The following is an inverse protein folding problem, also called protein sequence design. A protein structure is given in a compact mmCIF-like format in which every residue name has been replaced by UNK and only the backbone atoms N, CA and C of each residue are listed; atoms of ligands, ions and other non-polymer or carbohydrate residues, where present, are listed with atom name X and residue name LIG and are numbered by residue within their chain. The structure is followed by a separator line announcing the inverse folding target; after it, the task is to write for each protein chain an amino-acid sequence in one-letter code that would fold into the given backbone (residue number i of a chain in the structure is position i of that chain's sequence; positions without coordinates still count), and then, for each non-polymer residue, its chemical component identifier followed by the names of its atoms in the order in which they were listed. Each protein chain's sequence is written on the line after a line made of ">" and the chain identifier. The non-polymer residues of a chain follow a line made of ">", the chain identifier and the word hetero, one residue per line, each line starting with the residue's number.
data_IF_238293334823
#
_entry.id   IF_238293334823
#
_cell.length_a   1.000
_cell.length_b   1.000
_cell.length_c   1.000
_cell.angle_alpha   90.00
_cell.angle_beta   90.00
_cell.angle_gamma   90.00
#
_symmetry.space_group_name_H-M   'P 1'
#
loop_
_entity.id
_entity.type
_entity.pdbx_description
1 polymer ?
#
# COMPACT_ATOMS: atom_id res chain seq x y z
N UNK A 1 -8.84 -1.59 15.29
CA UNK A 1 -9.17 -1.85 13.81
C UNK A 1 -9.82 -0.35 13.45
N UNK A 2 -10.69 0.30 13.49
CA UNK A 2 -11.56 1.60 13.37
C UNK A 2 -10.79 3.03 13.16
N UNK A 3 -9.67 2.65 13.52
CA UNK A 3 -8.71 3.96 13.76
C UNK A 3 -8.14 3.69 12.44
N UNK A 4 -7.36 2.51 12.58
CA UNK A 4 -6.57 2.23 10.91
C UNK A 4 -7.33 2.50 10.12
N UNK A 5 -8.78 1.79 9.44
CA UNK A 5 -9.37 2.28 8.74
C UNK A 5 -10.02 3.85 8.59
N UNK A 6 -9.97 4.21 9.37
CA UNK A 6 -10.30 5.76 9.25
C UNK A 6 -9.20 6.50 9.05
N UNK A 7 -7.65 6.07 9.48
CA UNK A 7 -6.33 6.89 8.65
C UNK A 7 -6.39 6.44 7.51
N UNK A 8 -6.22 5.24 6.86
CA UNK A 8 -6.21 5.07 5.85
C UNK A 8 -7.17 5.49 4.30
N UNK A 9 -8.52 5.27 4.97
CA UNK A 9 -9.16 6.25 4.27
C UNK A 9 -9.00 7.58 4.24
N UNK A 10 -8.79 8.33 5.32
CA UNK A 10 -8.21 9.76 5.20
C UNK A 10 -6.88 10.16 4.38
N UNK A 11 -5.78 9.18 4.46
CA UNK A 11 -4.65 9.31 3.41
C UNK A 11 -4.81 8.59 2.01
N UNK A 12 -5.42 8.31 2.04
CA UNK A 12 -6.03 7.30 0.57
C UNK A 12 -6.72 8.61 -0.06
N UNK A 13 -7.97 9.50 0.67
CA UNK A 13 -8.44 10.92 0.01
C UNK A 13 -7.27 11.61 -0.58
N UNK A 14 -6.66 11.81 0.75
CA UNK A 14 -5.53 13.16 0.80
C UNK A 14 -4.48 12.79 -0.92
N UNK A 15 -3.82 11.88 -0.71
CA UNK A 15 -3.10 10.87 -1.55
C UNK A 15 -3.90 11.36 -3.78
N UNK A 16 -4.86 11.17 -3.02
CA UNK A 16 -5.61 10.87 -4.41
C UNK A 16 -6.22 12.35 -4.72
N UNK A 17 -6.24 13.76 -3.97
CA UNK A 17 -6.28 14.71 -4.12
C UNK A 17 -4.88 15.46 -4.60
N UNK A 18 -3.88 15.18 -4.05
CA UNK A 18 -2.79 15.29 -3.99
C UNK A 18 -2.24 14.96 -5.66
N UNK A 19 -2.35 13.87 -6.04
CA UNK A 19 -1.82 13.58 -7.87
C UNK A 19 -2.90 14.09 -8.65
N UNK A 20 -4.21 14.62 -8.02
CA UNK A 20 -4.97 15.07 -9.21
C UNK A 20 -5.00 16.38 -9.54
N UNK A 21 -4.03 17.09 -8.25
CA UNK A 21 -3.61 18.58 -8.51
C UNK A 21 -2.46 18.79 -8.95
N UNK A 22 -1.47 17.67 -8.75
CA UNK A 22 -0.31 18.01 -10.23
C UNK A 22 -0.30 17.90 -11.51
N UNK A 23 -0.04 19.18 -11.87
CA UNK A 23 0.26 19.28 -13.37
C UNK A 23 1.16 18.56 -13.88
N UNK A 24 1.04 17.53 -14.88
CA UNK A 24 2.34 17.17 -14.96
C UNK A 24 3.09 17.53 -16.30
N UNK A 25 2.53 19.01 -16.44
CA UNK A 25 3.40 19.60 -17.28
C UNK A 25 4.79 20.16 -16.74
N UNK A 26 4.12 20.25 -15.51
CA UNK A 26 5.37 20.73 -14.60
C UNK A 26 6.45 19.94 -14.08
N UNK A 27 7.91 20.05 -14.52
CA UNK A 27 9.00 19.30 -14.25
C UNK A 27 8.68 19.11 -13.38
N UNK A 28 8.83 17.65 -12.02
CA UNK A 28 9.28 18.03 -10.89
C UNK A 28 11.05 17.57 -10.88
N UNK A 29 11.80 18.50 -10.00
CA UNK A 29 12.82 18.12 -9.66
C UNK A 29 13.27 16.85 -9.19
N UNK A 30 14.71 16.86 -9.65
CA UNK A 30 15.34 14.96 -9.02
C UNK A 30 15.10 14.92 -7.86
N UNK A 31 15.31 16.35 -6.42
CA UNK A 31 15.20 15.92 -4.89
C UNK A 31 13.80 15.89 -4.60
N UNK A 32 12.65 16.29 -5.35
CA UNK A 32 11.47 15.91 -5.27
C UNK A 32 11.03 14.26 -5.56
N UNK A 33 11.49 14.08 -6.74
CA UNK A 33 11.30 12.87 -7.22
C UNK A 33 11.78 11.86 -6.22
N UNK A 34 13.33 11.82 -6.04
CA UNK A 34 14.02 11.28 -4.75
C UNK A 34 12.96 10.77 -3.84
N UNK A 35 12.65 12.35 -3.10
CA UNK A 35 11.99 12.25 -1.47
C UNK A 35 10.92 11.63 -1.77
N UNK A 36 9.96 11.59 -3.05
CA UNK A 36 8.43 11.00 -3.04
C UNK A 36 9.00 9.56 -3.19
N UNK A 37 9.86 9.02 -4.15
CA UNK A 37 10.50 7.42 -4.23
C UNK A 37 10.40 7.06 -2.76
N UNK A 38 11.65 7.72 -1.61
CA UNK A 38 11.29 7.69 -0.28
C UNK A 38 9.86 6.95 0.17
N UNK A 39 9.62 8.53 0.48
CA UNK A 39 7.96 7.84 0.71
C UNK A 39 7.04 6.92 0.48
N UNK A 40 7.53 6.77 -0.78
CA UNK A 40 6.88 5.39 -1.64
C UNK A 40 7.32 4.28 -1.34
N UNK A 41 8.77 4.01 -0.77
CA UNK A 41 9.55 2.96 -0.22
C UNK A 41 8.73 3.10 1.09
N UNK A 42 8.43 3.36 2.31
CA UNK A 42 7.92 3.45 3.55
C UNK A 42 6.18 3.07 2.97
N UNK A 43 5.44 3.80 2.34
CA UNK A 43 4.65 3.47 2.23
C UNK A 43 4.18 2.06 2.22
N UNK A 44 4.97 1.35 0.94
CA UNK A 44 4.60 0.54 1.11
C UNK A 44 4.78 -1.00 1.73
N UNK A 45 5.80 -0.56 2.86
CA UNK A 45 6.15 -1.34 3.75
C UNK A 45 5.03 -1.62 4.68
N UNK A 46 4.89 -0.49 5.17
CA UNK A 46 3.34 -0.17 5.96
C UNK A 46 2.32 -0.83 5.69
N UNK A 47 1.97 -0.88 4.24
CA UNK A 47 1.24 -1.60 3.65
C UNK A 47 0.91 -2.69 3.61
N UNK A 48 2.00 -3.25 3.53
CA UNK A 48 2.68 -4.60 4.03
C UNK A 48 2.32 -5.74 5.43
N UNK A 49 2.58 -4.51 6.38
CA UNK A 49 2.08 -5.01 7.64
C UNK A 49 1.03 -4.46 7.78
N UNK A 50 -0.22 -3.51 7.48
CA UNK A 50 -0.94 -3.53 7.73
C UNK A 50 -1.72 -4.57 7.04
N UNK A 51 -1.56 -4.89 6.18
CA UNK A 51 -2.22 -6.93 5.30
C UNK A 51 -2.15 -8.06 5.91
N UNK A 52 -0.12 -8.05 6.44
CA UNK A 52 -0.35 -8.98 7.46
C UNK A 52 -0.95 -9.13 8.93
N UNK A 53 -1.28 -7.72 9.37
CA UNK A 53 -2.57 -7.64 10.30
C UNK A 53 -3.71 -8.18 9.84
N UNK A 54 -4.44 -7.66 8.47
CA UNK A 54 -5.78 -7.94 8.22
C UNK A 54 -5.59 -9.68 8.37
N UNK A 55 -4.79 -10.38 7.36
CA UNK A 55 -4.68 -11.86 7.75
C UNK A 55 -4.42 -12.38 8.82
N UNK A 56 -4.01 -12.01 9.65
CA UNK A 56 -4.19 -12.48 11.26
C UNK A 56 -5.05 -12.30 11.87
N UNK A 57 -6.18 -11.48 11.46
CA UNK A 57 -7.76 -10.48 11.93
C UNK A 57 -9.06 -12.24 11.16
N UNK A 58 -7.87 -12.31 9.72
CA UNK A 58 -9.00 -12.86 8.71
C UNK A 58 -8.93 -14.63 9.54
N UNK A 59 -8.02 -15.26 9.87
CA UNK A 59 -7.33 -16.17 10.34
C UNK A 59 -8.27 -16.47 11.22
N UNK A 60 -8.06 -15.76 12.33
CA UNK A 60 -9.09 -15.97 13.72
C UNK A 60 -10.43 -16.24 13.22
N UNK A 61 -10.97 -15.76 11.95
CA UNK A 61 -12.23 -15.92 12.13
C UNK A 61 -12.28 -17.13 11.14
N UNK A 62 -11.59 -17.68 10.42
CA UNK A 62 -11.42 -19.12 9.79
C UNK A 62 -11.57 -20.25 11.30
N UNK A 63 -10.78 -19.91 12.13
CA UNK A 63 -10.37 -21.13 13.30
C UNK A 63 -11.93 -21.12 14.30
N UNK A 64 -13.14 -20.12 13.81
CA UNK A 64 -13.72 -20.15 14.78
C UNK A 64 -15.35 -20.04 13.82
N UNK A 65 -15.16 -20.67 12.82
CA UNK A 65 -16.59 -20.72 11.01
C UNK A 65 -18.06 -20.41 11.80
N UNK A 66 -18.03 -21.00 13.01
CA UNK A 66 -19.87 -21.01 13.50
C UNK A 66 -19.60 -19.50 13.68
N UNK A 67 -18.80 -18.72 14.07
CA UNK A 67 -19.18 -17.35 14.64
C UNK A 67 -19.41 -16.28 13.87
N UNK A 68 -19.12 -16.55 11.81
CA UNK A 68 -19.42 -15.86 10.98
C UNK A 68 -20.55 -16.44 10.20
N UNK A 69 -21.59 -15.44 9.67
CA UNK A 69 -22.45 -16.11 8.99
C UNK A 69 -22.56 -15.31 7.76
N UNK A 70 -22.83 -15.22 6.52
CA UNK A 70 -23.27 -14.63 5.68
C UNK A 70 -24.88 -13.74 5.97
N UNK A 71 -24.68 -12.57 4.83
CA UNK A 71 -25.74 -11.87 5.84
C UNK A 71 -27.32 -12.26 5.14
N UNK A 72 -27.17 -13.23 4.32
CA UNK A 72 -28.73 -14.58 4.06
C UNK A 72 -28.57 -15.86 5.50
N UNK A 73 -27.30 -15.78 6.29
CA UNK A 73 -27.28 -16.78 7.26
C UNK A 73 -26.74 -17.87 6.95
N UNK A 74 -25.88 -18.22 6.24
CA UNK A 74 -25.76 -19.47 4.79
C UNK A 74 -24.20 -19.04 5.69
N UNK A 75 -23.14 -20.33 5.82
CA UNK A 75 -22.02 -20.68 6.07
C UNK A 75 -20.72 -19.35 5.22
N UNK A 76 -19.84 -18.68 5.99
CA UNK A 76 -19.21 -18.00 5.48
C UNK A 76 -17.54 -18.57 5.02
N UNK A 77 -17.45 -19.50 5.15
CA UNK A 77 -16.19 -20.01 5.17
C UNK A 77 -15.43 -20.13 3.81
N UNK A 78 -16.10 -20.17 2.84
CA UNK A 78 -15.70 -19.95 1.66
C UNK A 78 -15.33 -18.69 1.42
N UNK A 79 -15.88 -17.51 2.35
CA UNK A 79 -15.34 -16.34 1.11
C UNK A 79 -14.42 -15.90 2.43
N UNK A 80 -14.43 -16.11 3.69
CA UNK A 80 -12.91 -16.07 4.60
C UNK A 80 -11.95 -17.21 3.89
N UNK A 81 -12.05 -18.01 3.49
CA UNK A 81 -11.23 -18.66 2.79
C UNK A 81 -10.52 -17.94 1.24
N UNK A 82 -11.50 -17.65 1.01
CA UNK A 82 -11.11 -16.39 -0.44
C UNK A 82 -10.98 -15.14 -0.05
N UNK A 83 -11.05 -14.33 0.98
CA UNK A 83 -10.44 -13.17 1.38
C UNK A 83 -9.44 -13.22 1.80
N UNK A 84 -8.90 -14.74 2.55
CA UNK A 84 -7.10 -14.78 2.98
C UNK A 84 -6.50 -14.99 2.15
N UNK A 85 -6.75 -15.45 0.86
CA UNK A 85 -6.07 -15.64 -0.22
C UNK A 85 -5.72 -14.65 -1.21
N UNK A 86 -7.01 -13.85 -0.97
CA UNK A 86 -6.46 -12.23 -1.70
C UNK A 86 -5.67 -11.35 -0.82
N UNK A 87 -5.52 -11.68 0.64
CA UNK A 87 -4.60 -10.86 1.65
C UNK A 87 -3.31 -10.99 0.86
N UNK A 88 -2.96 -12.74 0.91
CA UNK A 88 -2.17 -13.11 0.48
C UNK A 88 -1.52 -12.59 -1.14
N UNK A 89 -2.18 -12.61 -1.61
CA UNK A 89 -1.96 -12.00 -3.21
C UNK A 89 -1.60 -10.51 -3.15
N UNK A 90 -2.26 -9.92 -2.22
CA UNK A 90 -1.97 -8.48 -1.95
C UNK A 90 -0.69 -8.23 -1.37
N UNK A 91 -0.18 -9.11 -0.54
CA UNK A 91 0.67 -9.07 0.64
C UNK A 91 2.14 -9.82 -0.40
N UNK A 92 2.08 -10.00 -1.56
CA UNK A 92 3.49 -10.02 -2.37
C UNK A 92 3.37 -9.71 -3.48
N UNK A 93 2.04 -8.79 -3.97
CA UNK A 93 1.94 -7.34 -4.75
C UNK A 93 2.88 -6.55 -4.38
N UNK A 94 2.78 -5.84 -2.82
CA UNK A 94 3.09 -5.39 -2.46
C UNK A 94 4.38 -5.01 -1.45
N UNK A 95 5.09 -6.19 -1.74
CA UNK A 95 6.71 -6.59 -1.42
C UNK A 95 7.24 -6.41 -2.78
N UNK A 96 6.69 -6.88 -4.21
CA UNK A 96 7.39 -6.47 -5.49
C UNK A 96 7.75 -4.92 -5.22
N UNK A 97 6.23 -4.07 -4.72
CA UNK A 97 5.84 -2.82 -4.95
C UNK A 97 7.28 -1.99 -4.67
N UNK A 98 7.41 -2.62 -2.97
CA UNK A 98 8.26 -1.93 -2.11
C UNK A 98 9.66 -2.03 -2.37
N UNK A 99 10.13 -3.19 -3.47
CA UNK A 99 10.93 -3.76 -4.06
C UNK A 99 11.58 -2.55 -5.35
N UNK A 100 10.71 -2.90 -6.16
CA UNK A 100 10.41 -1.76 -7.35
C UNK A 100 10.72 -0.16 -6.65
N UNK A 101 10.40 0.23 -5.78
CA UNK A 101 10.09 1.62 -5.19
C UNK A 101 11.40 1.83 -4.52
N UNK A 102 12.00 0.60 -3.66
CA UNK A 102 13.51 1.08 -3.23
C UNK A 102 14.68 1.27 -4.20
N UNK A 103 14.47 -0.13 -5.58
CA UNK A 103 15.07 0.22 -6.75
C UNK A 103 15.23 2.01 -7.20
N UNK A 104 13.77 2.45 -7.72
CA UNK A 104 13.44 3.74 -7.94
C UNK A 104 14.25 4.75 -7.36
N UNK A 105 14.15 4.90 -6.09
CA UNK A 105 14.55 5.39 -4.85
C UNK A 105 16.31 5.65 -5.22
N UNK A 106 16.62 4.25 -5.15
CA UNK A 106 18.14 4.37 -5.26
C UNK A 106 18.91 4.72 -6.52
N UNK A 107 17.93 4.10 -7.87
CA UNK A 107 18.70 4.98 -9.05
C UNK A 107 18.79 5.99 -8.95
N UNK A 108 17.86 6.93 -8.38
CA UNK A 108 17.52 8.56 -8.18
C UNK A 108 19.02 9.02 -7.14
N UNK A 109 18.73 8.29 -6.50
CA UNK A 109 20.11 8.85 -5.66
C UNK A 109 21.42 9.15 -5.83
N UNK A 110 21.85 8.20 -7.20
CA UNK A 110 22.93 8.27 -7.73
C UNK A 110 22.89 9.32 -9.13
N UNK A 111 21.94 9.92 -9.03
CA UNK A 111 21.53 11.04 -9.88
C UNK A 111 22.05 12.39 -9.18
N UNK A 112 23.51 13.16 -10.28
CA UNK A 112 23.38 14.63 -9.65
C UNK A 112 22.82 15.35 -11.06
N UNK A 113 22.39 16.58 -10.60
CA UNK A 113 21.79 18.13 -11.63
C UNK A 113 22.86 18.19 -12.43
N UNK A 114 23.13 18.31 -13.45
CA UNK A 114 24.13 18.99 -14.39
C UNK A 114 24.76 20.06 -13.74
N UNK A 115 25.82 20.31 -13.50
CA UNK A 115 26.23 21.25 -13.55
C UNK A 115 26.32 22.43 -14.51
N UNK A 116 25.89 23.36 -14.69
CA UNK A 116 25.96 24.29 -16.09
C UNK A 116 27.07 24.81 -15.63
N UNK A 117 28.03 24.96 -17.48
CA UNK A 117 29.19 25.58 -16.80
C UNK A 117 28.84 27.03 -16.93
N UNK A 118 29.90 27.89 -16.69
CA UNK A 118 30.01 29.10 -15.99
C UNK A 118 29.64 29.92 -17.40
#
# INVERSE_FOLDING_TARGET
>A
MATIATTLAGTSRAIHRAIRATDPARAASLTQLRDTGWELTQLTAELTDLVALLADYTGRHTDQPERVRRADGGPAGEDLAHASRHLTSLRRSLDIAHTEARDYYTALSHLNPAQLPP
#
